data_IF_092574540268
#
_entry.id   IF_092574540268
#
_cell.length_a   1.000
_cell.length_b   1.000
_cell.length_c   1.000
_cell.angle_alpha   90.00
_cell.angle_beta   90.00
_cell.angle_gamma   90.00
#
_symmetry.space_group_name_H-M   'P 1'
#
loop_
_entity.id
_entity.type
_entity.pdbx_description
1 polymer ?
#
# COMPACT_ATOMS: atom_id res chain seq x y z
N UNK A 1 -1.70 -7.37 -26.40
CA UNK A 1 -1.76 -7.12 -27.25
C UNK A 1 -2.27 -8.49 -28.07
N UNK A 2 -3.20 -8.61 -29.55
CA UNK A 2 -3.96 -9.74 -29.67
C UNK A 2 -5.10 -10.22 -28.29
N UNK A 3 -6.28 -10.26 -29.08
CA UNK A 3 -7.21 -9.92 -29.61
C UNK A 3 -8.28 -11.20 -29.85
N UNK A 4 -9.68 -10.38 -30.33
CA UNK A 4 -10.88 -11.20 -30.10
C UNK A 4 -11.71 -12.61 -30.14
N UNK A 5 -12.90 -12.37 -30.16
CA UNK A 5 -13.59 -13.49 -29.43
C UNK A 5 -14.03 -15.06 -30.61
N UNK A 6 -14.78 -15.35 -30.01
CA UNK A 6 -14.82 -16.77 -30.60
C UNK A 6 -16.47 -17.05 -31.28
N UNK A 7 -15.80 -17.17 -32.84
CA UNK A 7 -16.72 -17.24 -33.89
C UNK A 7 -17.23 -18.97 -33.29
N UNK A 8 -18.56 -19.46 -34.08
CA UNK A 8 -19.28 -20.06 -33.78
C UNK A 8 -18.63 -21.39 -34.87
N UNK A 9 -19.00 -22.48 -33.91
CA UNK A 9 -18.56 -23.24 -35.28
C UNK A 9 -19.22 -25.00 -34.60
N UNK A 10 -20.30 -25.43 -35.24
CA UNK A 10 -21.24 -26.38 -34.84
C UNK A 10 -20.75 -27.83 -35.29
N UNK A 11 -20.39 -28.46 -34.50
CA UNK A 11 -19.44 -29.93 -34.40
C UNK A 11 -19.55 -30.74 -33.64
N UNK A 12 -20.66 -31.95 -33.69
CA UNK A 12 -20.67 -33.04 -33.27
C UNK A 12 -20.24 -33.71 -32.07
N UNK A 13 -20.01 -34.14 -30.93
CA UNK A 13 -19.92 -35.25 -30.03
C UNK A 13 -18.64 -35.63 -30.55
N UNK A 14 -17.81 -34.90 -29.06
CA UNK A 14 -17.03 -35.91 -28.12
C UNK A 14 -17.24 -34.59 -26.97
N UNK A 15 -17.42 -35.75 -25.83
CA UNK A 15 -17.54 -35.67 -24.90
C UNK A 15 -15.89 -34.63 -24.43
N UNK A 16 -15.73 -33.30 -24.20
CA UNK A 16 -14.49 -32.41 -23.88
C UNK A 16 -14.47 -32.64 -22.77
N UNK A 17 -13.46 -33.48 -22.21
CA UNK A 17 -13.32 -33.83 -20.80
C UNK A 17 -13.50 -32.91 -19.92
N UNK A 18 -14.35 -32.42 -19.18
CA UNK A 18 -14.19 -32.11 -18.25
C UNK A 18 -12.96 -31.33 -17.68
N UNK A 19 -12.61 -30.56 -18.18
CA UNK A 19 -11.89 -29.29 -17.94
C UNK A 19 -10.92 -29.58 -16.43
N UNK A 20 -9.96 -30.60 -16.22
CA UNK A 20 -9.35 -30.87 -15.27
C UNK A 20 -9.10 -29.81 -14.14
N UNK A 21 -10.45 -29.68 -13.09
CA UNK A 21 -11.12 -29.02 -12.18
C UNK A 21 -9.68 -28.67 -11.29
N UNK A 22 -8.86 -29.61 -10.94
CA UNK A 22 -7.37 -29.31 -10.07
C UNK A 22 -6.24 -28.06 -10.78
N UNK A 23 -6.63 -28.62 -12.13
CA UNK A 23 -5.43 -27.33 -13.14
C UNK A 23 -6.17 -26.33 -13.23
N UNK A 24 -7.89 -26.38 -13.53
CA UNK A 24 -8.57 -24.68 -13.31
C UNK A 24 -8.25 -24.23 -12.01
N UNK A 25 -8.42 -24.68 -10.88
CA UNK A 25 -8.06 -24.25 -9.44
C UNK A 25 -6.29 -23.47 -9.39
N UNK A 26 -5.22 -24.28 -10.08
CA UNK A 26 -4.28 -24.17 -9.63
C UNK A 26 -3.75 -22.80 -10.52
N UNK A 27 -4.61 -23.05 -11.50
CA UNK A 27 -4.49 -21.48 -12.41
C UNK A 27 -5.11 -20.19 -11.80
N UNK A 28 -5.73 -20.55 -11.31
CA UNK A 28 -6.86 -19.34 -10.54
C UNK A 28 -5.73 -19.15 -9.48
N UNK A 29 -5.38 -19.82 -8.70
CA UNK A 29 -4.66 -19.66 -7.51
C UNK A 29 -3.58 -18.79 -8.43
N UNK A 30 -2.76 -19.13 -9.06
CA UNK A 30 -1.62 -18.33 -9.41
C UNK A 30 -1.89 -16.85 -9.80
N UNK A 31 -3.27 -16.69 -10.60
CA UNK A 31 -3.80 -15.52 -10.97
C UNK A 31 -4.17 -14.45 -10.05
N UNK A 32 -4.37 -15.62 -8.64
CA UNK A 32 -5.29 -14.95 -7.50
C UNK A 32 -3.43 -14.14 -7.04
N UNK A 33 -2.58 -14.77 -6.96
CA UNK A 33 -0.83 -14.32 -6.51
C UNK A 33 -0.31 -13.11 -7.56
N UNK A 34 -0.91 -13.47 -8.57
CA UNK A 34 -0.33 -11.81 -9.58
C UNK A 34 -1.36 -10.72 -8.92
N UNK A 35 -2.37 -10.62 -9.08
CA UNK A 35 -3.36 -9.73 -8.14
C UNK A 35 -2.46 -9.25 -6.83
N UNK A 36 -2.32 -9.83 -5.77
CA UNK A 36 -1.59 -10.09 -4.60
C UNK A 36 -0.32 -9.06 -4.77
N UNK A 37 0.46 -9.47 -5.88
CA UNK A 37 2.01 -8.63 -5.99
C UNK A 37 1.99 -7.48 -6.65
N UNK A 38 0.53 -7.25 -7.69
CA UNK A 38 0.05 -6.39 -8.08
C UNK A 38 -0.19 -5.08 -7.16
N UNK A 39 -1.02 -5.28 -5.72
CA UNK A 39 -1.49 -4.91 -4.34
C UNK A 39 0.40 -4.45 -3.52
N UNK A 40 0.88 -5.69 -3.89
CA UNK A 40 1.86 -5.46 -2.78
C UNK A 40 3.17 -4.69 -3.53
N UNK A 41 2.78 -4.25 -4.65
CA UNK A 41 3.94 -3.92 -5.26
C UNK A 41 3.89 -2.23 -4.68
N UNK A 42 2.69 -1.56 -4.20
CA UNK A 42 3.06 -0.31 -3.54
C UNK A 42 4.05 -0.38 -2.07
N UNK A 43 3.92 -1.38 -1.58
CA UNK A 43 4.64 -2.05 0.14
C UNK A 43 6.61 -1.76 -0.07
N UNK A 44 6.45 -2.84 -1.91
CA UNK A 44 7.57 -3.13 -2.03
C UNK A 44 8.56 -2.12 -2.53
N UNK A 45 7.79 -1.07 -2.94
CA UNK A 45 8.37 0.27 -3.85
C UNK A 45 9.48 0.82 -2.63
N UNK A 46 10.70 1.24 -3.49
CA UNK A 46 12.04 1.35 -2.34
C UNK A 46 11.40 2.81 -1.88
N UNK A 47 11.08 3.94 -2.19
CA UNK A 47 10.22 4.95 -1.78
C UNK A 47 9.22 4.80 -0.57
N UNK A 48 8.92 5.76 0.00
CA UNK A 48 7.33 6.18 0.05
C UNK A 48 6.79 6.46 -0.65
N UNK A 49 5.54 5.76 -0.69
CA UNK A 49 4.09 5.99 -1.44
C UNK A 49 2.91 6.51 -0.27
N UNK A 50 2.39 7.80 -0.85
CA UNK A 50 1.80 8.66 -0.88
C UNK A 50 0.08 8.43 -1.49
N UNK A 51 -0.94 8.09 -0.68
CA UNK A 51 -2.04 7.67 -1.32
C UNK A 51 -3.14 8.96 -1.30
N UNK A 52 -3.26 9.70 -2.08
CA UNK A 52 -4.58 10.53 -1.84
C UNK A 52 -5.79 10.60 -2.32
N UNK A 53 -7.07 10.15 -1.83
CA UNK A 53 -8.24 9.83 -1.64
C UNK A 53 -9.40 10.55 -2.09
N UNK A 54 -9.55 11.06 -3.31
CA UNK A 54 -10.93 11.47 -3.62
C UNK A 54 -12.07 10.37 -4.24
N UNK A 55 -13.28 11.15 -3.86
CA UNK A 55 -14.14 10.11 -4.42
C UNK A 55 -14.78 8.62 -3.83
N UNK A 56 -14.51 7.89 -4.59
CA UNK A 56 -15.02 6.40 -4.21
C UNK A 56 -13.73 5.56 -4.16
N UNK A 57 -13.54 4.76 -3.06
CA UNK A 57 -12.27 4.11 -3.18
C UNK A 57 -13.17 2.91 -2.27
N UNK A 58 -13.20 1.56 -3.31
CA UNK A 58 -14.25 0.68 -3.08
C UNK A 58 -13.38 -0.75 -3.34
N UNK A 59 -13.62 -1.70 -2.61
CA UNK A 59 -13.13 -3.06 -2.88
C UNK A 59 -11.43 -2.52 -2.78
N UNK A 60 -11.14 -3.45 -3.56
CA UNK A 60 -9.74 -3.22 -4.85
C UNK A 60 -8.50 -1.78 -4.08
N UNK A 61 -9.67 -1.00 -4.50
CA UNK A 61 -9.11 0.57 -3.94
C UNK A 61 -8.67 0.29 -2.44
N UNK A 62 -9.32 -0.18 -1.84
CA UNK A 62 -8.63 -0.76 -0.28
C UNK A 62 -8.11 -1.15 -0.19
N UNK A 63 -7.82 -2.21 -1.02
CA UNK A 63 -6.39 -3.04 -1.39
C UNK A 63 -4.72 -2.69 -0.90
N UNK A 64 -5.48 -1.68 -2.56
CA UNK A 64 -4.30 -0.89 -2.52
C UNK A 64 -4.09 0.16 -1.76
N UNK A 65 -4.45 0.84 -1.10
CA UNK A 65 -4.05 1.94 -0.07
C UNK A 65 -3.80 1.64 0.93
N UNK A 66 -4.09 0.17 1.46
CA UNK A 66 -3.92 -0.19 2.86
C UNK A 66 -2.62 -0.99 2.57
N UNK A 67 -1.86 -1.04 1.40
CA UNK A 67 -0.19 -1.44 0.88
C UNK A 67 0.49 -0.16 0.76
N UNK A 68 0.23 0.94 0.54
CA UNK A 68 0.59 2.46 0.85
C UNK A 68 1.06 2.93 2.13
N UNK A 69 1.78 3.83 2.05
CA UNK A 69 2.81 4.34 3.55
C UNK A 69 2.06 5.02 4.49
N UNK A 70 1.38 6.42 3.38
CA UNK A 70 0.31 7.22 3.50
C UNK A 70 -0.43 7.45 3.13
N UNK A 71 -1.48 7.68 3.86
CA UNK A 71 -3.20 8.05 3.50
C UNK A 71 -3.33 9.43 3.92
N UNK A 72 -4.25 9.82 2.63
CA UNK A 72 -5.06 10.95 2.89
C UNK A 72 -6.36 11.17 2.25
N UNK A 73 -7.08 11.71 2.73
CA UNK A 73 -8.77 12.37 2.11
C UNK A 73 -9.09 12.69 1.75
N UNK A 74 -10.23 13.42 0.84
CA UNK A 74 -11.29 14.41 1.02
C UNK A 74 -11.98 14.05 2.10
N UNK A 75 -12.70 14.87 3.04
CA UNK A 75 -13.94 14.26 3.92
C UNK A 75 -14.96 13.65 3.13
N UNK A 76 -15.53 14.25 1.77
CA UNK A 76 -16.25 13.56 1.52
C UNK A 76 -15.81 12.15 0.70
N UNK A 77 -14.50 11.96 0.81
CA UNK A 77 -14.41 10.54 0.08
C UNK A 77 -15.32 9.34 0.38
N UNK A 78 -15.48 8.66 -0.14
CA UNK A 78 -16.53 7.42 -0.07
C UNK A 78 -15.75 6.03 0.01
N UNK A 79 -15.43 5.21 1.14
CA UNK A 79 -14.63 4.00 1.40
C UNK A 79 -15.90 2.87 1.61
N UNK A 80 -15.40 1.59 1.03
CA UNK A 80 -16.12 0.87 1.76
C UNK A 80 -15.12 -0.97 1.38
N UNK A 81 -14.84 -1.59 2.00
CA UNK A 81 -14.19 -3.26 1.97
C UNK A 81 -15.91 -3.87 1.36
N UNK A 82 -15.65 -3.98 -0.25
CA UNK A 82 -16.86 -4.73 -1.04
C UNK A 82 -17.28 -5.62 -1.21
N UNK A 83 -16.20 -6.48 -0.35
CA UNK A 83 -16.04 -8.39 -1.25
C UNK A 83 -17.25 -8.83 -0.72
N UNK A 84 -17.86 -8.76 0.36
CA UNK A 84 -19.17 -9.65 1.21
C UNK A 84 -20.02 -9.28 0.47
N UNK A 85 -20.37 -8.33 -0.17
CA UNK A 85 -21.86 -8.11 -0.77
C UNK A 85 -21.67 -8.51 -2.17
N UNK A 86 -20.23 -8.96 -3.05
CA UNK A 86 -20.15 -9.67 -3.64
C UNK A 86 -19.96 -11.15 -3.69
N UNK A 87 -20.35 -11.52 -2.73
CA UNK A 87 -19.79 -13.10 -2.11
C UNK A 87 -18.32 -12.98 -2.27
N UNK A 88 -17.51 -12.52 -2.30
CA UNK A 88 -16.55 -12.79 -2.19
C UNK A 88 -15.59 -12.42 -1.10
N UNK A 89 -14.46 -13.06 -0.54
CA UNK A 89 -13.86 -12.72 0.50
C UNK A 89 -12.28 -11.96 -0.03
N UNK A 90 -12.68 -10.75 0.69
CA UNK A 90 -11.25 -10.20 0.37
C UNK A 90 -9.81 -10.50 0.25
N UNK A 91 -9.17 -10.57 -0.37
CA UNK A 91 -8.22 -11.24 -0.79
C UNK A 91 -6.70 -11.23 -1.48
N UNK A 92 -6.45 -9.90 -1.79
CA UNK A 92 -5.78 -9.03 -2.21
C UNK A 92 -5.11 -8.26 -1.26
N UNK A 93 -5.70 -7.93 -0.38
CA UNK A 93 -4.31 -7.70 1.04
C UNK A 93 -5.53 -6.98 2.30
N UNK A 94 -6.60 -6.43 1.67
CA UNK A 94 -7.38 -5.80 2.73
C UNK A 94 -6.88 -6.33 4.31
N UNK A 95 -7.49 -7.85 4.30
CA UNK A 95 -7.70 -8.67 5.24
C UNK A 95 -6.18 -8.57 6.35
N UNK A 96 -5.35 -8.56 5.28
CA UNK A 96 -3.82 -8.80 5.92
C UNK A 96 -3.60 -7.22 6.42
N UNK A 97 -3.70 -6.11 6.08
CA UNK A 97 -3.18 -5.06 6.46
C UNK A 97 -3.93 -4.19 7.04
N UNK A 98 -5.09 -4.04 6.80
CA UNK A 98 -6.24 -3.30 7.27
C UNK A 98 -6.32 -3.47 8.72
N UNK A 99 -6.11 -4.70 9.28
CA UNK A 99 -6.22 -4.72 11.03
C UNK A 99 -4.81 -4.48 11.50
N UNK A 100 -3.98 -3.93 11.19
CA UNK A 100 -2.79 -3.11 11.80
C UNK A 100 -2.94 -1.42 11.56
N UNK A 101 -3.90 -1.35 11.07
CA UNK A 101 -3.53 0.18 10.41
C UNK A 101 -4.88 0.98 11.27
N UNK A 102 -6.64 0.17 11.63
CA UNK A 102 -7.73 0.57 12.11
C UNK A 102 -8.09 -0.10 13.24
N UNK A 103 -7.26 -1.74 13.70
CA UNK A 103 -7.31 -2.25 14.57
C UNK A 103 -8.35 -3.11 14.59
N UNK A 104 -8.53 -4.17 15.15
CA UNK A 104 -9.40 -5.54 14.67
C UNK A 104 -10.75 -5.25 14.46
N UNK A 105 -11.05 -4.71 15.63
CA UNK A 105 -12.74 -4.68 15.80
C UNK A 105 -13.39 -3.76 14.32
N UNK A 106 -12.85 -2.49 13.79
CA UNK A 106 -12.84 -1.90 12.94
C UNK A 106 -12.68 -2.50 12.31
N UNK A 107 -11.96 -3.10 11.40
CA UNK A 107 -11.70 -4.07 10.17
C UNK A 107 -12.90 -4.83 10.10
N UNK A 108 -13.25 -5.78 11.40
CA UNK A 108 -13.95 -6.87 11.56
C UNK A 108 -15.59 -6.30 10.91
N UNK A 109 -16.15 -5.40 11.46
CA UNK A 109 -17.07 -4.25 11.18
C UNK A 109 -17.38 -3.97 10.19
N UNK A 110 -16.47 -3.27 9.03
CA UNK A 110 -16.52 -2.62 7.57
C UNK A 110 -16.21 -3.86 6.76
N UNK A 111 -15.47 -5.26 7.38
CA UNK A 111 -15.65 -5.74 5.89
C UNK A 111 -16.91 -7.32 6.05
N UNK A 112 -17.42 -7.21 7.57
CA UNK A 112 -17.87 -8.23 7.43
C UNK A 112 -19.86 -7.09 6.81
N UNK A 113 -19.95 -6.01 7.39
CA UNK A 113 -20.62 -5.28 6.70
C UNK A 113 -21.13 -4.78 5.06
N UNK A 114 -19.91 -4.66 4.93
CA UNK A 114 -19.52 -4.01 3.41
C UNK A 114 -20.16 -2.83 2.83
N UNK A 115 -20.24 -1.87 4.45
CA UNK A 115 -20.91 -0.49 4.65
C UNK A 115 -20.02 0.88 4.08
N UNK A 116 -20.60 1.71 3.35
CA UNK A 116 -19.50 2.99 3.36
C UNK A 116 -19.37 3.42 4.52
N UNK A 117 -17.90 4.21 4.18
CA UNK A 117 -17.86 5.36 5.56
C UNK A 117 -17.05 6.37 4.87
N UNK A 118 -17.11 7.43 5.21
CA UNK A 118 -16.57 9.01 4.49
C UNK A 118 -15.35 8.73 5.23
N UNK A 119 -14.54 9.79 4.39
CA UNK A 119 -13.00 10.38 4.38
C UNK A 119 -13.25 11.19 6.01
N UNK A 120 -13.73 11.55 6.77
CA UNK A 120 -13.86 12.15 8.06
C UNK A 120 -13.76 10.86 8.82
N UNK A 121 -14.67 10.00 8.81
CA UNK A 121 -14.65 8.68 9.52
C UNK A 121 -13.70 7.89 9.48
N UNK A 122 -12.76 7.75 8.01
CA UNK A 122 -11.81 6.88 7.68
C UNK A 122 -10.40 7.65 8.30
N UNK A 123 -10.36 9.04 8.91
CA UNK A 123 -9.50 9.27 9.66
C UNK A 123 -9.97 9.07 11.41
N UNK A 124 -10.97 9.21 11.48
CA UNK A 124 -11.39 8.62 12.94
C UNK A 124 -10.52 7.36 13.25
N UNK A 125 -10.88 6.47 12.08
CA UNK A 125 -10.23 5.20 12.08
C UNK A 125 -9.26 4.52 12.35
N UNK A 126 -8.31 6.23 11.47
CA UNK A 126 -6.97 6.30 11.84
C UNK A 126 -6.69 5.41 10.00
N UNK A 127 -7.51 4.93 9.38
CA UNK A 127 -7.43 4.45 7.93
C UNK A 127 -6.97 5.55 7.33
N UNK A 128 -7.05 7.09 7.30
CA UNK A 128 -6.17 7.99 6.78
C UNK A 128 -5.54 8.74 7.98
N UNK A 129 -4.52 9.62 7.23
CA UNK A 129 -3.72 10.28 8.52
C UNK A 129 -4.44 11.91 8.96
N UNK A 130 -4.62 12.58 7.71
CA UNK A 130 -5.29 13.64 7.53
C UNK A 130 -7.12 13.32 6.31
N UNK A 131 -7.63 13.98 6.84
CA UNK A 131 -8.87 14.42 5.51
C UNK A 131 -8.78 16.05 5.44
N UNK A 132 -9.52 16.00 4.12
CA UNK A 132 -8.99 18.00 3.76
C UNK A 132 -10.52 18.37 2.99
N UNK A 133 -10.97 19.58 2.88
CA UNK A 133 -12.33 19.79 2.60
C UNK A 133 -12.27 19.67 1.05
N UNK A 134 -11.38 20.01 0.66
CA UNK A 134 -11.35 19.73 -0.95
C UNK A 134 -10.13 18.82 -1.52
N UNK A 135 -10.60 18.54 -2.94
CA UNK A 135 -9.09 17.59 -3.54
C UNK A 135 -8.12 18.27 -4.11
N UNK A 136 -8.26 20.08 -4.34
CA UNK A 136 -7.43 20.86 -4.50
C UNK A 136 -6.33 21.09 -2.79
N UNK A 137 -7.22 20.96 -1.99
CA UNK A 137 -6.39 21.41 -0.48
C UNK A 137 -5.97 19.92 -0.03
N UNK A 138 -6.40 18.62 -0.44
CA UNK A 138 -6.01 17.21 -0.19
C UNK A 138 -4.26 17.13 -1.52
N UNK A 139 -4.76 17.60 -2.40
CA UNK A 139 -3.34 17.45 -3.68
C UNK A 139 -2.15 18.36 -3.13
N UNK A 140 -2.51 20.05 -2.80
CA UNK A 140 -1.55 20.47 -1.74
C UNK A 140 -0.60 19.86 -0.65
N UNK A 141 -1.90 19.49 0.32
CA UNK A 141 -0.77 18.53 1.43
C UNK A 141 -0.48 17.48 0.95
N UNK A 142 -0.90 16.52 -0.14
CA UNK A 142 0.10 15.07 -0.41
C UNK A 142 1.67 15.79 -1.22
N UNK A 143 1.44 16.44 -2.00
CA UNK A 143 2.30 17.34 -2.65
C UNK A 143 3.65 17.90 -1.43
N UNK A 144 3.27 18.59 -0.99
CA UNK A 144 4.00 19.56 0.33
C UNK A 144 4.42 18.61 1.36
N UNK A 145 3.85 17.22 1.31
CA UNK A 145 4.15 15.96 2.18
C UNK A 145 5.29 15.67 1.46
N UNK A 146 5.36 15.18 0.11
CA UNK A 146 5.86 14.26 -0.84
C UNK A 146 7.36 15.13 -0.60
N UNK A 147 7.41 16.40 -1.05
CA UNK A 147 8.78 17.50 -0.77
C UNK A 147 9.41 17.44 0.14
N UNK A 148 8.50 17.52 1.29
CA UNK A 148 9.64 17.09 2.60
C UNK A 148 9.94 16.19 2.86
N UNK A 149 9.44 14.71 2.60
CA UNK A 149 10.20 13.43 2.42
C UNK A 149 11.44 13.64 1.67
N UNK A 150 11.23 13.90 0.38
CA UNK A 150 12.15 14.19 -0.82
C UNK A 150 13.62 15.10 -0.37
N UNK A 151 13.25 15.95 0.60
CA UNK A 151 14.38 16.87 0.97
C UNK A 151 15.07 16.29 2.12
N UNK A 152 15.00 14.32 2.36
CA UNK A 152 15.85 13.93 3.05
C UNK A 152 16.82 13.04 2.69
N UNK A 153 17.44 12.56 3.56
CA UNK A 153 18.63 11.25 2.81
C UNK A 153 17.59 10.43 2.72
N UNK A 154 17.78 9.93 0.55
CA UNK A 154 16.94 9.15 0.82
C UNK A 154 17.23 7.50 0.85
N UNK A 155 19.03 7.47 1.48
CA UNK A 155 19.13 6.10 2.26
C UNK A 155 18.21 6.29 3.59
N UNK A 156 18.28 6.97 4.44
CA UNK A 156 17.38 7.17 5.56
C UNK A 156 15.97 6.89 5.52
N UNK A 157 15.48 7.69 4.44
CA UNK A 157 14.06 6.96 4.33
C UNK A 157 13.55 5.94 3.69
N UNK A 158 14.31 5.47 2.77
CA UNK A 158 14.17 4.08 2.00
C UNK A 158 14.60 3.18 3.39
N UNK A 159 15.40 2.92 4.22
CA UNK A 159 16.12 2.47 5.12
C UNK A 159 15.05 2.74 6.33
N UNK A 160 14.47 3.80 6.37
CA UNK A 160 13.18 3.90 7.65
C UNK A 160 11.66 3.22 6.98
N UNK A 161 11.47 3.29 5.71
CA UNK A 161 10.75 2.00 5.39
C UNK A 161 10.49 0.72 5.57
N UNK A 162 12.28 0.55 5.27
CA UNK A 162 12.34 -1.34 5.05
C UNK A 162 12.22 -2.01 7.12
N UNK A 163 12.77 -0.85 7.86
CA UNK A 163 12.61 -1.20 9.06
C UNK A 163 11.05 -1.37 9.73
N UNK A 164 10.46 -0.34 9.27
CA UNK A 164 8.99 -0.30 9.63
C UNK A 164 8.13 -1.08 9.51
N UNK A 165 8.33 -1.94 7.83
CA UNK A 165 7.98 -3.11 7.25
C UNK A 165 8.33 -4.33 7.77
N UNK A 166 9.58 -3.90 8.35
CA UNK A 166 9.79 -5.54 8.94
C UNK A 166 9.72 -5.66 10.47
N UNK A 167 9.97 -4.63 10.86
CA UNK A 167 8.96 -4.69 12.29
C UNK A 167 7.47 -4.79 12.77
N UNK A 168 6.72 -4.83 11.64
CA UNK A 168 4.79 -5.20 11.65
C UNK A 168 4.98 -6.25 11.50
N UNK A 169 6.04 -6.96 10.92
CA UNK A 169 5.93 -8.76 10.74
C UNK A 169 6.56 -9.18 11.95
N UNK A 170 7.29 -8.39 12.74
CA UNK A 170 8.39 -9.14 13.16
C UNK A 170 8.11 -8.84 14.78
N UNK A 171 8.85 -9.41 16.00
CA UNK A 171 8.69 -8.92 17.51
C UNK A 171 9.66 -7.80 17.60
N UNK A 172 9.67 -6.91 18.79
CA UNK A 172 10.38 -5.55 18.79
C UNK A 172 12.00 -6.38 18.67
N UNK A 173 12.31 -7.33 19.26
CA UNK A 173 13.64 -7.57 19.48
C UNK A 173 14.42 -7.60 18.29
N UNK A 174 13.71 -8.82 17.19
CA UNK A 174 13.97 -8.78 16.03
C UNK A 174 13.88 -7.65 15.01
N UNK A 175 12.99 -6.43 15.33
CA UNK A 175 13.40 -5.25 14.68
C UNK A 175 14.42 -4.73 15.38
N UNK A 176 14.69 -4.58 16.71
CA UNK A 176 16.19 -3.79 16.65
C UNK A 176 17.39 -4.23 16.54
N UNK A 177 17.43 -5.99 15.93
CA UNK A 177 18.82 -6.22 15.71
C UNK A 177 18.71 -6.03 14.30
N UNK A 178 17.77 -6.45 13.72
CA UNK A 178 17.18 -5.71 12.35
C UNK A 178 18.32 -4.51 11.71
N UNK A 179 17.57 -3.40 12.66
CA UNK A 179 17.52 -2.12 12.39
C UNK A 179 19.51 -1.86 12.33
N UNK A 180 19.72 -2.48 13.46
CA UNK A 180 21.21 -2.28 13.86
C UNK A 180 22.22 -2.53 13.37
N UNK A 181 21.73 -4.09 12.74
CA UNK A 181 22.52 -4.76 10.92
C UNK A 181 22.67 -3.60 10.32
N UNK A 182 21.22 -3.19 9.65
CA UNK A 182 21.54 -2.27 8.73
C UNK A 182 22.10 -0.71 9.00
N UNK A 183 22.06 -0.35 10.41
CA UNK A 183 22.68 0.95 10.41
C UNK A 183 24.52 0.97 10.78
N UNK A 184 24.88 0.02 10.82
CA UNK A 184 26.23 -0.78 11.21
C UNK A 184 26.86 -0.82 9.85
N UNK A 185 26.03 -1.23 8.64
CA UNK A 185 26.37 -1.12 7.31
C UNK A 185 26.48 0.31 6.71
N UNK A 186 25.19 1.43 7.02
CA UNK A 186 24.86 2.13 6.23
C UNK A 186 25.60 3.60 6.84
N UNK A 187 25.52 3.36 7.93
CA UNK A 187 26.12 5.02 8.73
C UNK A 187 27.39 4.86 8.56
N UNK A 188 28.45 3.99 9.04
CA UNK A 188 30.23 4.12 8.83
C UNK A 188 30.22 5.50 7.66
N UNK A 189 30.85 6.01 7.73
CA UNK A 189 31.20 6.67 6.32
C UNK A 189 30.32 7.43 5.90
N UNK A 190 28.68 7.58 6.08
CA UNK A 190 28.11 7.93 5.11
C UNK A 190 28.26 9.60 4.89
N UNK A 191 28.19 9.60 3.40
CA UNK A 191 28.15 10.63 3.33
C UNK A 191 27.20 12.07 3.71
N UNK A 192 25.78 11.08 3.82
CA UNK A 192 25.00 12.00 3.89
C UNK A 192 24.87 12.44 5.50
N UNK A 193 25.29 11.92 6.18
CA UNK A 193 25.64 11.90 7.58
C UNK A 193 26.64 13.42 7.69
N UNK A 194 27.68 13.59 7.12
CA UNK A 194 28.82 14.17 6.98
C UNK A 194 28.23 15.53 6.40
N UNK A 195 27.22 15.29 5.31
CA UNK A 195 26.63 16.83 4.92
C UNK A 195 25.66 17.53 5.50
N UNK A 196 25.33 16.87 6.32
CA UNK A 196 24.30 16.69 7.69
C UNK A 196 25.02 17.98 8.72
N UNK A 197 26.47 17.64 8.79
CA UNK A 197 27.12 18.45 9.92
C UNK A 197 27.90 19.69 8.86
N UNK A 198 27.98 19.52 7.56
CA UNK A 198 28.54 20.32 6.87
C UNK A 198 27.35 21.68 7.05
N UNK A 199 26.39 20.96 6.67
CA UNK A 199 25.09 21.93 5.67
C UNK A 199 24.82 23.42 7.33
N UNK A 200 24.79 22.32 8.50
CA UNK A 200 24.58 22.75 9.55
C UNK A 200 26.04 23.82 10.43
N UNK A 201 26.78 23.53 9.74
CA UNK A 201 27.94 24.52 10.27
C UNK A 201 27.51 25.82 9.35
N UNK A 202 27.64 25.50 7.95
CA UNK A 202 27.19 26.71 6.83
C UNK A 202 26.06 27.04 6.96
N UNK A 203 25.59 26.76 7.80
CA UNK A 203 23.86 27.37 8.17
C UNK A 203 22.88 27.55 7.05
N UNK A 204 23.17 26.13 5.74
CA UNK A 204 22.35 25.69 4.87
C UNK A 204 21.72 24.75 5.32
N UNK A 205 20.54 24.76 4.21
CA UNK A 205 19.98 22.98 4.44
C UNK A 205 20.73 22.04 3.56
N UNK A 206 20.81 20.56 4.03
CA UNK A 206 21.51 19.50 3.36
C UNK A 206 20.93 19.55 1.93
N UNK A 207 22.00 19.23 1.32
CA UNK A 207 22.03 18.57 -0.35
C UNK A 207 22.12 16.94 -0.41
N UNK A 208 21.28 16.12 -0.17
CA UNK A 208 21.70 14.81 -0.92
C UNK A 208 21.54 14.11 -1.65
N UNK A 209 22.48 13.48 -2.02
CA UNK A 209 22.87 12.65 -3.42
C UNK A 209 21.49 11.84 -3.59
N UNK A 210 20.98 11.81 -4.92
CA UNK A 210 19.76 10.67 -5.31
C UNK A 210 20.51 8.86 -5.01
N UNK A 211 19.36 8.28 -5.35
CA UNK A 211 19.58 6.40 -4.83
C UNK A 211 19.96 6.72 -6.81
#
# INVERSE_FOLDING_TARGET
MQGLGPAGGSGSGSQEGAACQGRSRWRFRSFVFVLQEAMSAFEACPVPVIAAVHGHCVGAGIDMITACDIRLATDSAVFCVKEADLAIVADMGTLQRLPAIVGHGATAELALTARDFSGAEAKELRLVSQSYKSQEALMAAANAMARTIAAKSPLAVCGTKRVLLYQRDHSVADGLDYVATWNSAMLPQSADVQEVFLARAQRRRPIFSRL
#
